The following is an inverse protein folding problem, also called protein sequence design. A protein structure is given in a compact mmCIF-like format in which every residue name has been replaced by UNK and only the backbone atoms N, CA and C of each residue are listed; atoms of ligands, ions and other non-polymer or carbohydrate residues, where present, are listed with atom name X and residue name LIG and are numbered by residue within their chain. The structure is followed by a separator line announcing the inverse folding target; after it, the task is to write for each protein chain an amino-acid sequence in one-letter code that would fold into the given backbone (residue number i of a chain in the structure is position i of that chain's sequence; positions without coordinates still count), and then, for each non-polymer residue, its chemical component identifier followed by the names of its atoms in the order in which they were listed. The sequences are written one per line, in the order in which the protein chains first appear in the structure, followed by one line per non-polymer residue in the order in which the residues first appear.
data_IF_398406244171
#
_entry.id   IF_398406244171
#
_cell.length_a   1.000
_cell.length_b   1.000
_cell.length_c   1.000
_cell.angle_alpha   90.00
_cell.angle_beta   90.00
_cell.angle_gamma   90.00
#
_symmetry.space_group_name_H-M   'P 1'
#
loop_
_entity.id
_entity.type
_entity.pdbx_description
1 polymer ?
#
# COMPACT_ATOMS: atom_id res chain seq x y z
N UNK A 1 44.74 -3.57 -41.23
CA UNK A 1 45.40 -3.65 -40.23
C UNK A 1 45.09 -2.57 -39.13
N UNK A 2 44.16 -2.75 -37.44
CA UNK A 2 43.84 -2.11 -36.94
C UNK A 2 43.98 -3.07 -35.07
N UNK A 3 45.02 -2.89 -34.96
CA UNK A 3 45.25 -3.55 -33.16
C UNK A 3 43.96 -3.13 -32.66
N UNK A 4 42.84 -4.26 -32.07
CA UNK A 4 42.35 -3.91 -30.98
C UNK A 4 43.30 -4.03 -30.03
N UNK A 5 43.40 -3.01 -28.93
CA UNK A 5 44.15 -3.13 -27.51
C UNK A 5 43.99 -3.78 -26.27
N UNK A 6 42.69 -4.86 -26.79
CA UNK A 6 42.53 -5.61 -25.09
C UNK A 6 43.07 -7.00 -25.07
N UNK A 7 43.67 -7.42 -25.87
CA UNK A 7 44.47 -8.81 -25.98
C UNK A 7 45.47 -8.99 -24.65
N UNK A 8 44.96 -8.68 -22.94
CA UNK A 8 45.84 -9.33 -22.57
C UNK A 8 45.92 -8.26 -21.28
N UNK A 9 44.42 -8.35 -21.05
CA UNK A 9 43.83 -7.85 -19.22
C UNK A 9 43.40 -9.20 -18.72
N UNK A 10 44.16 -9.84 -17.59
CA UNK A 10 44.35 -11.01 -17.17
C UNK A 10 43.15 -10.99 -16.32
N UNK A 11 42.73 -12.47 -15.71
CA UNK A 11 41.56 -12.40 -14.52
C UNK A 11 41.17 -11.37 -13.77
N UNK A 12 40.80 -10.83 -13.12
CA UNK A 12 40.59 -10.19 -11.80
C UNK A 12 40.02 -10.83 -10.59
N UNK A 13 40.70 -11.68 -9.93
CA UNK A 13 40.86 -12.42 -9.27
C UNK A 13 42.15 -12.76 -8.57
N UNK A 14 42.60 -11.89 -8.40
CA UNK A 14 43.53 -11.19 -6.98
C UNK A 14 43.54 -9.56 -6.24
N UNK A 15 43.38 -9.63 -4.97
CA UNK A 15 42.65 -7.88 -4.35
C UNK A 15 43.94 -7.33 -4.55
N UNK A 16 45.15 -7.08 -5.23
CA UNK A 16 46.39 -6.38 -5.37
C UNK A 16 45.07 -4.77 -6.31
N UNK A 17 45.74 -3.54 -5.37
CA UNK A 17 45.83 -2.72 -5.83
C UNK A 17 46.80 -2.40 -6.86
N UNK A 18 46.52 -1.56 -8.09
CA UNK A 18 47.47 -1.40 -8.98
C UNK A 18 48.15 -0.29 -8.75
N UNK A 19 49.22 -0.74 -8.10
CA UNK A 19 50.70 -0.38 -7.79
C UNK A 19 51.94 -0.70 -8.32
N UNK A 20 52.24 0.52 -9.60
CA UNK A 20 53.46 0.07 -10.15
C UNK A 20 53.58 0.10 -11.84
N UNK A 21 52.03 0.83 -12.26
CA UNK A 21 51.97 1.06 -13.83
C UNK A 21 52.46 2.16 -13.65
N UNK A 22 53.60 2.73 -13.61
CA UNK A 22 53.91 4.13 -13.93
C UNK A 22 52.51 4.67 -15.61
N UNK A 23 52.35 6.26 -14.74
CA UNK A 23 51.72 7.08 -15.23
C UNK A 23 51.30 7.05 -16.65
N UNK A 24 50.82 6.33 -17.53
CA UNK A 24 50.43 7.16 -18.75
C UNK A 24 49.45 8.51 -18.83
N UNK A 25 49.32 8.93 -17.47
CA UNK A 25 47.96 9.11 -17.48
C UNK A 25 48.44 11.18 -16.57
N UNK A 26 49.93 11.37 -17.47
CA UNK A 26 50.18 12.83 -17.35
C UNK A 26 49.63 13.64 -18.38
N UNK A 27 48.72 14.59 -18.17
CA UNK A 27 47.96 15.88 -18.34
C UNK A 27 46.87 15.93 -19.29
N UNK A 28 46.69 14.76 -20.39
CA UNK A 28 46.14 14.93 -21.45
C UNK A 28 45.43 13.81 -22.27
N UNK A 29 45.03 12.20 -21.33
CA UNK A 29 44.67 11.05 -22.23
C UNK A 29 42.97 11.10 -21.82
N UNK A 30 42.73 11.41 -20.65
CA UNK A 30 41.10 10.57 -19.91
C UNK A 30 39.97 11.67 -20.87
N UNK A 31 39.74 12.58 -21.33
CA UNK A 31 38.97 13.36 -21.71
C UNK A 31 38.59 13.06 -23.07
N UNK A 32 39.54 12.37 -23.86
CA UNK A 32 39.38 11.13 -25.03
C UNK A 32 39.37 9.77 -24.74
N UNK A 33 39.03 9.41 -23.47
CA UNK A 33 39.25 7.87 -23.10
C UNK A 33 37.44 8.22 -22.55
N UNK A 34 37.16 8.17 -21.67
CA UNK A 34 35.57 8.80 -21.60
C UNK A 34 34.40 8.23 -22.67
N UNK A 35 34.61 9.23 -23.93
CA UNK A 35 33.74 9.05 -25.03
C UNK A 35 33.89 7.55 -25.64
N UNK A 36 35.05 6.82 -25.70
CA UNK A 36 34.86 4.89 -26.07
C UNK A 36 34.42 4.17 -24.73
N UNK A 37 34.62 4.48 -23.20
CA UNK A 37 33.90 3.95 -22.13
C UNK A 37 32.15 4.03 -22.42
N UNK A 38 31.91 5.39 -22.60
CA UNK A 38 29.88 5.98 -22.25
C UNK A 38 29.08 4.81 -23.59
N UNK A 39 30.15 4.72 -24.84
CA UNK A 39 29.66 4.23 -25.84
C UNK A 39 29.30 2.73 -25.44
N UNK A 40 30.18 2.09 -24.97
CA UNK A 40 30.70 0.59 -24.55
C UNK A 40 30.10 0.02 -23.71
N UNK A 41 29.62 1.19 -22.18
CA UNK A 41 28.91 1.10 -21.93
C UNK A 41 27.43 0.62 -21.91
N UNK A 42 27.07 1.63 -23.04
CA UNK A 42 25.66 1.84 -23.26
C UNK A 42 25.10 0.15 -24.51
N UNK A 43 26.57 -0.03 -25.42
CA UNK A 43 26.09 -0.83 -26.54
C UNK A 43 26.76 -2.23 -26.69
N UNK A 44 27.56 -2.36 -25.52
CA UNK A 44 28.38 -3.66 -25.98
C UNK A 44 27.49 -5.14 -24.79
N UNK A 45 27.27 -6.01 -25.53
CA UNK A 45 26.18 -7.09 -25.45
C UNK A 45 27.16 -8.12 -24.02
N UNK A 46 28.49 -7.91 -24.07
CA UNK A 46 29.08 -8.38 -23.29
C UNK A 46 29.09 -8.38 -21.89
N UNK A 47 28.31 -8.32 -20.73
CA UNK A 47 28.25 -8.23 -18.96
C UNK A 47 28.82 -7.75 -18.25
N UNK A 48 30.52 -8.63 -18.39
CA UNK A 48 31.78 -8.64 -18.03
C UNK A 48 32.70 -7.42 -18.59
N UNK A 49 32.52 -7.04 -19.70
CA UNK A 49 33.17 -5.79 -20.16
C UNK A 49 32.39 -4.68 -19.41
N UNK A 50 30.79 -4.43 -19.83
CA UNK A 50 29.96 -3.33 -18.96
C UNK A 50 30.59 -3.34 -17.43
N UNK A 51 30.94 -4.68 -16.87
CA UNK A 51 31.15 -4.57 -15.54
C UNK A 51 32.36 -4.02 -15.20
N UNK A 52 33.81 -4.58 -16.13
CA UNK A 52 34.87 -3.92 -16.21
C UNK A 52 35.28 -2.45 -16.38
N UNK A 53 34.46 -1.87 -16.87
CA UNK A 53 34.59 -0.65 -17.30
C UNK A 53 33.62 -0.02 -16.30
N UNK A 54 32.91 -0.19 -15.01
CA UNK A 54 31.74 -0.21 -14.17
C UNK A 54 32.98 0.25 -13.09
N UNK A 55 34.08 -0.91 -13.00
CA UNK A 55 34.88 -0.97 -11.81
C UNK A 55 35.89 0.16 -12.30
N UNK A 56 36.37 0.12 -13.24
CA UNK A 56 37.45 1.14 -13.66
C UNK A 56 37.05 2.36 -13.08
N UNK A 57 36.16 2.82 -13.81
CA UNK A 57 35.09 3.96 -13.37
C UNK A 57 35.31 4.16 -12.13
N UNK A 58 35.02 3.50 -10.87
CA UNK A 58 34.76 3.52 -9.63
C UNK A 58 36.14 4.21 -9.10
N UNK A 59 37.26 3.22 -9.63
CA UNK A 59 38.64 3.49 -9.65
C UNK A 59 38.97 4.76 -9.37
N UNK A 60 38.81 5.44 -10.67
CA UNK A 60 38.74 6.97 -10.99
C UNK A 60 37.98 7.83 -10.27
N UNK A 61 37.33 7.47 -10.06
CA UNK A 61 36.54 8.21 -8.79
C UNK A 61 37.10 8.44 -7.48
N UNK A 62 37.73 7.84 -7.04
CA UNK A 62 38.70 7.98 -5.52
C UNK A 62 40.00 8.97 -6.36
N UNK A 63 40.38 8.80 -7.37
CA UNK A 63 41.71 9.49 -7.63
C UNK A 63 41.88 10.57 -8.65
N UNK A 64 40.79 11.31 -9.59
CA UNK A 64 40.19 12.03 -10.49
C UNK A 64 38.86 12.42 -10.31
N UNK A 65 38.23 12.67 -9.00
CA UNK A 65 36.61 12.79 -8.61
C UNK A 65 36.13 14.47 -9.28
N UNK A 66 36.96 15.27 -9.59
CA UNK A 66 37.05 15.98 -10.50
C UNK A 66 36.44 16.03 -11.95
N UNK A 67 37.10 14.93 -12.59
CA UNK A 67 37.00 14.59 -14.08
C UNK A 67 36.00 13.60 -13.86
N UNK A 68 35.71 12.85 -12.88
CA UNK A 68 34.60 11.83 -13.50
C UNK A 68 33.38 11.83 -13.14
N UNK A 69 32.61 12.93 -12.27
CA UNK A 69 31.32 13.65 -12.08
C UNK A 69 30.42 13.86 -13.31
N UNK A 70 31.57 13.93 -14.52
CA UNK A 70 30.37 14.05 -15.77
C UNK A 70 29.77 12.33 -15.83
N UNK A 71 30.81 11.67 -15.85
CA UNK A 71 30.64 10.15 -15.92
C UNK A 71 29.60 9.33 -15.41
N UNK A 72 29.58 10.29 -13.97
CA UNK A 72 28.43 9.14 -12.74
C UNK A 72 27.15 9.27 -13.43
N UNK A 73 26.28 10.05 -14.45
CA UNK A 73 24.98 10.28 -14.96
C UNK A 73 25.39 8.55 -15.47
N UNK A 74 26.58 7.98 -15.99
CA UNK A 74 26.62 6.93 -17.43
C UNK A 74 26.86 5.94 -16.11
N UNK A 75 27.86 5.69 -15.20
CA UNK A 75 27.92 4.82 -14.46
C UNK A 75 26.26 3.83 -13.55
N UNK A 76 25.46 5.34 -13.23
CA UNK A 76 24.29 4.71 -12.47
C UNK A 76 23.50 3.92 -13.58
N UNK A 77 23.40 4.74 -14.99
CA UNK A 77 22.49 3.68 -15.64
C UNK A 77 22.57 2.38 -15.22
N UNK A 78 24.03 1.65 -15.31
CA UNK A 78 24.18 0.16 -14.78
C UNK A 78 23.70 -0.41 -13.82
N UNK A 79 22.38 1.12 -12.69
CA UNK A 79 21.82 0.41 -11.61
C UNK A 79 20.55 -0.72 -12.69
N UNK A 80 20.46 -0.54 -13.67
CA UNK A 80 19.43 -1.09 -14.71
C UNK A 80 19.98 -1.81 -15.95
N UNK A 81 20.82 -2.63 -15.02
CA UNK A 81 21.67 -3.15 -16.58
C UNK A 81 20.58 -4.57 -16.40
N UNK A 82 20.60 -5.08 -17.75
CA UNK A 82 20.18 -6.57 -17.84
C UNK A 82 20.72 -7.54 -16.63
N UNK A 83 21.96 -7.79 -16.69
CA UNK A 83 22.46 -8.77 -16.46
C UNK A 83 22.63 -8.26 -14.37
N UNK A 84 21.99 -8.94 -13.73
CA UNK A 84 22.26 -9.17 -12.27
C UNK A 84 23.47 -8.76 -11.81
N UNK A 85 24.78 -9.13 -12.08
CA UNK A 85 26.08 -9.30 -12.26
C UNK A 85 26.33 -7.70 -11.74
N UNK A 86 26.13 -6.99 -12.95
CA UNK A 86 26.70 -5.90 -13.28
C UNK A 86 25.78 -4.83 -12.13
N UNK A 87 24.41 -4.87 -12.38
CA UNK A 87 23.70 -4.12 -11.19
C UNK A 87 24.34 -4.18 -9.90
N UNK A 88 24.64 -5.37 -9.19
CA UNK A 88 24.72 -5.81 -8.35
C UNK A 88 26.54 -5.23 -7.91
N UNK A 89 27.03 -5.28 -8.77
CA UNK A 89 28.33 -4.44 -9.04
C UNK A 89 28.20 -3.22 -8.95
N UNK A 90 27.66 -2.53 -9.53
CA UNK A 90 27.03 -1.05 -9.72
C UNK A 90 27.10 -0.17 -8.98
N UNK A 91 25.99 -1.20 -7.89
CA UNK A 91 25.39 -0.71 -6.41
C UNK A 91 26.39 -0.65 -5.31
N UNK A 92 27.21 -1.76 -5.29
CA UNK A 92 28.14 -1.99 -4.39
C UNK A 92 29.24 -0.73 -4.58
N UNK A 93 29.62 -0.35 -5.56
CA UNK A 93 30.92 0.68 -5.78
C UNK A 93 30.32 1.97 -6.08
N UNK A 94 28.90 2.25 -6.22
CA UNK A 94 28.29 3.35 -5.62
C UNK A 94 28.18 3.63 -4.38
N UNK A 95 27.82 2.64 -3.58
CA UNK A 95 27.97 2.76 -2.52
C UNK A 95 28.61 3.00 -1.40
N UNK A 96 29.93 2.46 -2.06
CA UNK A 96 31.28 2.72 -1.47
C UNK A 96 31.72 4.05 -1.26
N UNK A 97 31.50 4.40 -2.92
CA UNK A 97 32.08 5.73 -3.07
C UNK A 97 30.77 6.88 -2.64
N UNK A 98 30.20 6.75 -2.13
CA UNK A 98 29.24 7.36 -1.38
C UNK A 98 29.60 7.46 0.03
N UNK A 99 29.70 6.27 0.81
CA UNK A 99 30.25 5.94 2.16
C UNK A 99 31.83 6.84 2.25
N UNK A 100 32.41 6.44 1.31
CA UNK A 100 33.65 7.53 1.66
C UNK A 100 33.81 8.86 1.55
N UNK A 101 33.14 9.36 1.22
CA UNK A 101 32.61 10.81 0.55
C UNK A 101 33.12 11.20 -0.75
N UNK A 102 33.72 10.34 -1.39
CA UNK A 102 34.09 10.65 -3.01
C UNK A 102 33.14 11.01 -3.77
N UNK A 103 31.98 10.59 -3.81
CA UNK A 103 30.63 10.63 -4.72
C UNK A 103 29.50 10.80 -3.16
N UNK A 104 28.63 12.18 -3.72
CA UNK A 104 27.86 12.77 -2.71
C UNK A 104 26.34 12.45 -3.72
N UNK A 105 25.91 12.33 -2.53
CA UNK A 105 24.17 12.56 -2.89
C UNK A 105 23.52 13.61 -3.51
N UNK A 106 23.69 14.38 -5.00
CA UNK A 106 23.12 15.27 -5.70
C UNK A 106 22.44 14.67 -7.08
N UNK A 107 21.19 15.86 -7.01
CA UNK A 107 20.70 15.36 -8.35
C UNK A 107 20.18 14.10 -8.41
N UNK A 108 20.03 13.64 -9.67
CA UNK A 108 19.39 12.29 -9.90
C UNK A 108 19.85 11.21 -9.16
N UNK A 109 20.91 11.24 -8.94
CA UNK A 109 21.34 10.04 -8.34
C UNK A 109 20.77 9.44 -6.96
N UNK A 110 19.86 9.92 -6.17
CA UNK A 110 19.32 9.58 -4.88
C UNK A 110 18.02 8.99 -5.75
N UNK A 111 17.08 9.13 -6.89
CA UNK A 111 16.45 8.93 -7.41
C UNK A 111 16.85 7.59 -7.95
N UNK A 112 17.91 7.57 -9.00
CA UNK A 112 18.16 6.50 -9.31
C UNK A 112 17.96 5.40 -8.80
N UNK A 113 19.21 5.40 -7.46
CA UNK A 113 19.19 4.80 -6.26
C UNK A 113 17.76 3.64 -5.68
N UNK A 114 16.92 4.68 -5.87
CA UNK A 114 15.64 3.73 -5.39
C UNK A 114 15.05 3.32 -5.80
N UNK A 115 15.41 2.60 -7.12
CA UNK A 115 15.05 1.40 -8.18
C UNK A 115 15.47 0.21 -7.52
N UNK A 116 16.64 0.35 -6.55
CA UNK A 116 17.12 -0.63 -6.24
C UNK A 116 16.33 -1.65 -5.13
N UNK A 117 15.75 -0.98 -4.49
CA UNK A 117 14.81 -0.72 -3.51
C UNK A 117 13.37 -2.22 -3.98
N UNK A 118 13.46 -2.54 -5.10
CA UNK A 118 12.61 -3.10 -6.08
C UNK A 118 13.28 -3.99 -7.26
N UNK A 119 14.28 -3.81 -7.23
CA UNK A 119 15.24 -5.13 -8.14
C UNK A 119 14.35 -5.99 -8.20
N UNK A 120 14.48 -7.06 -9.35
CA UNK A 120 14.32 -8.55 -9.51
C UNK A 120 14.94 -9.52 -8.80
N UNK A 121 16.52 -8.87 -8.11
CA UNK A 121 17.33 -9.48 -7.05
C UNK A 121 17.35 -9.45 -5.89
N UNK A 122 16.31 -10.06 -4.91
CA UNK A 122 16.54 -10.07 -3.41
C UNK A 122 17.91 -9.81 -3.11
N UNK A 123 19.09 -10.05 -3.72
CA UNK A 123 20.35 -9.95 -3.09
C UNK A 123 20.33 -8.23 -3.05
N UNK A 124 20.04 -7.69 -4.01
CA UNK A 124 20.43 -6.29 -4.33
C UNK A 124 19.31 -5.48 -3.69
N UNK A 125 17.90 -5.85 -3.38
CA UNK A 125 16.96 -5.50 -2.65
C UNK A 125 17.29 -5.07 -0.71
N UNK A 126 18.08 -6.66 -0.43
CA UNK A 126 18.79 -6.47 0.72
C UNK A 126 19.92 -5.32 0.79
N UNK A 127 20.52 -5.44 -0.28
CA UNK A 127 21.79 -4.43 -0.39
C UNK A 127 21.40 -2.69 -0.02
N UNK A 128 20.02 -2.40 -0.55
CA UNK A 128 19.92 -1.42 -0.94
C UNK A 128 19.02 -0.91 0.35
N UNK A 129 18.21 -1.92 1.04
CA UNK A 129 17.35 -2.07 2.48
C UNK A 129 18.34 -1.20 3.70
N UNK A 130 19.64 -2.07 2.82
CA UNK A 130 21.18 -1.73 4.47
C UNK A 130 21.56 -0.23 3.94
N UNK A 131 21.73 0.25 3.04
CA UNK A 131 21.82 1.54 2.28
C UNK A 131 21.20 2.14 2.67
N UNK A 132 19.66 2.38 2.80
CA UNK A 132 18.94 3.06 2.39
C UNK A 132 18.45 3.57 4.53
N UNK A 133 18.29 2.22 5.13
CA UNK A 133 18.50 2.17 6.24
C UNK A 133 19.55 2.80 7.32
N UNK A 134 21.01 2.40 7.19
CA UNK A 134 21.92 2.79 7.98
C UNK A 134 22.70 3.81 7.54
N UNK A 135 23.42 4.13 6.11
CA UNK A 135 23.90 4.61 5.30
C UNK A 135 23.85 5.99 5.15
N UNK A 136 22.13 6.70 4.64
CA UNK A 136 21.41 7.10 4.17
C UNK A 136 21.40 8.22 5.32
N UNK A 137 20.39 7.82 6.34
CA UNK A 137 20.34 8.18 7.95
C UNK A 137 21.41 8.90 8.35
N UNK A 138 22.48 8.37 8.27
CA UNK A 138 23.98 9.10 8.85
C UNK A 138 24.52 9.86 7.97
N UNK A 139 24.70 9.71 6.91
CA UNK A 139 25.24 10.56 5.68
C UNK A 139 24.51 12.21 4.99
N UNK A 140 23.19 11.78 4.72
CA UNK A 140 22.08 12.42 4.23
C UNK A 140 21.05 12.41 5.01
N UNK A 141 20.58 12.70 6.59
CA UNK A 141 19.54 12.66 7.14
C UNK A 141 18.30 13.43 6.56
N UNK A 142 18.55 14.10 5.71
CA UNK A 142 17.51 15.14 5.37
C UNK A 142 16.42 14.80 4.00
N UNK A 143 17.73 13.77 3.17
CA UNK A 143 17.49 13.38 1.62
C UNK A 143 16.55 12.82 1.41
N UNK A 144 15.99 11.85 1.98
CA UNK A 144 14.34 11.32 1.65
C UNK A 144 13.50 12.62 2.41
N UNK A 145 13.47 13.44 3.05
CA UNK A 145 12.41 13.99 3.08
C UNK A 145 12.53 15.57 2.03
N UNK A 146 13.66 16.21 1.73
CA UNK A 146 13.44 16.67 0.34
C UNK A 146 13.38 16.43 -0.57
N UNK A 147 13.22 15.20 -1.04
CA UNK A 147 13.46 14.60 -2.70
C UNK A 147 12.29 13.69 -2.68
N UNK A 148 10.97 14.16 -0.86
CA UNK A 148 9.94 12.79 -0.97
C UNK A 148 9.12 12.84 -2.11
N UNK A 149 8.67 14.28 -2.56
CA UNK A 149 7.62 14.60 -3.58
C UNK A 149 8.32 14.54 -5.38
N UNK A 150 9.23 15.13 -5.39
CA UNK A 150 9.97 14.51 -6.37
C UNK A 150 10.19 13.17 -7.13
N UNK A 151 10.72 12.69 -6.18
CA UNK A 151 10.41 10.71 -6.45
C UNK A 151 9.20 10.44 -6.75
N UNK A 152 7.88 10.80 -6.13
CA UNK A 152 7.04 10.21 -6.49
C UNK A 152 6.45 10.72 -8.42
N UNK A 153 7.36 12.14 -8.51
CA UNK A 153 6.81 12.48 -9.49
C UNK A 153 7.72 11.83 -10.55
N UNK A 154 9.04 11.64 -10.28
CA UNK A 154 9.68 10.61 -11.53
C UNK A 154 9.57 9.09 -11.21
N UNK A 155 9.20 8.60 -10.05
CA UNK A 155 8.84 7.11 -10.39
C UNK A 155 7.49 6.76 -11.14
N UNK A 156 6.39 7.97 -11.25
CA UNK A 156 5.62 7.91 -11.66
C UNK A 156 5.33 8.32 -13.67
N UNK A 157 7.03 8.79 -13.79
CA UNK A 157 6.81 9.44 -15.08
C UNK A 157 6.42 10.78 -15.43
N UNK A 158 5.66 11.10 -13.88
CA UNK A 158 4.60 12.85 -14.35
C UNK A 158 5.65 13.74 -14.47
N UNK A 159 5.55 14.84 -15.69
CA UNK A 159 6.52 15.93 -15.62
C UNK A 159 5.96 16.97 -15.30
N UNK A 160 5.47 17.62 -14.17
CA UNK A 160 4.65 18.68 -14.16
C UNK A 160 5.27 19.91 -14.80
N UNK A 161 6.33 20.12 -14.73
CA UNK A 161 6.89 21.44 -15.42
C UNK A 161 7.63 21.38 -16.58
N UNK A 162 7.57 20.57 -17.21
CA UNK A 162 7.87 20.59 -18.76
C UNK A 162 6.66 20.56 -19.63
N UNK A 163 6.12 21.82 -20.02
CA UNK A 163 5.89 22.12 -21.13
C UNK A 163 6.49 21.90 -22.72
N UNK A 164 6.21 20.39 -23.35
CA UNK A 164 6.90 20.24 -24.49
C UNK A 164 8.34 20.24 -24.70
N UNK A 165 9.43 20.76 -24.11
CA UNK A 165 10.79 20.61 -24.29
C UNK A 165 11.49 19.52 -23.40
N UNK A 166 11.51 18.31 -23.27
CA UNK A 166 12.41 17.52 -23.19
C UNK A 166 13.00 16.86 -24.50
N UNK A 167 14.05 16.55 -24.99
CA UNK A 167 14.93 15.66 -26.15
C UNK A 167 14.58 14.32 -25.73
N UNK A 168 13.96 13.66 -26.73
CA UNK A 168 13.85 12.29 -26.91
C UNK A 168 14.79 11.46 -25.83
N UNK A 169 16.07 11.98 -26.21
CA UNK A 169 17.21 11.09 -25.04
C UNK A 169 16.61 11.14 -23.94
N UNK A 170 16.52 12.53 -23.60
CA UNK A 170 16.35 12.90 -21.97
C UNK A 170 14.81 11.64 -21.46
N UNK A 171 14.10 11.43 -22.08
CA UNK A 171 12.66 11.10 -22.26
C UNK A 171 12.90 9.57 -21.99
N UNK A 172 13.83 8.70 -22.97
CA UNK A 172 14.22 7.77 -22.58
C UNK A 172 15.04 7.35 -21.45
N UNK A 173 15.72 8.11 -20.80
CA UNK A 173 16.62 8.03 -20.08
C UNK A 173 15.80 8.38 -18.60
N UNK A 174 14.99 9.59 -18.74
CA UNK A 174 14.13 9.13 -17.65
C UNK A 174 12.98 8.02 -17.23
N UNK A 175 13.03 7.24 -18.57
CA UNK A 175 11.45 6.50 -18.62
C UNK A 175 12.72 4.72 -17.94
N UNK A 176 13.76 5.25 -17.70
CA UNK A 176 14.71 3.60 -17.52
C UNK A 176 14.43 3.83 -15.44
N UNK A 177 14.61 4.65 -15.35
CA UNK A 177 14.13 5.09 -13.57
C UNK A 177 12.22 5.31 -13.09
N UNK A 178 11.87 5.32 -14.07
CA UNK A 178 10.55 5.11 -13.76
C UNK A 178 9.70 3.76 -13.64
N UNK A 179 8.91 4.33 -12.66
CA UNK A 179 8.05 2.72 -12.22
C UNK A 179 6.22 3.19 -13.10
N UNK A 180 6.49 2.65 -14.53
CA UNK A 180 5.20 3.82 -15.17
C UNK A 180 4.08 2.46 -15.30
N UNK A 181 2.55 3.13 -14.65
CA UNK A 181 1.33 2.27 -15.26
C UNK A 181 0.62 2.28 -13.49
N UNK A 182 -0.58 2.42 -13.90
CA UNK A 182 -1.94 2.12 -12.56
C UNK A 182 -2.36 0.62 -12.41
N UNK A 183 -1.18 -0.46 -12.48
CA UNK A 183 -1.64 -1.40 -12.32
C UNK A 183 -0.58 -2.12 -10.98
N UNK A 184 -1.94 -2.82 -10.03
CA UNK A 184 -1.28 -3.46 -8.89
C UNK A 184 0.28 -3.65 -8.28
N UNK A 185 1.00 -4.03 -9.45
CA UNK A 185 2.75 -4.29 -9.50
C UNK A 185 3.00 -3.15 -9.16
N UNK A 186 2.87 -2.31 -10.45
CA UNK A 186 3.82 -0.67 -10.51
C UNK A 186 3.41 -0.28 -9.31
N UNK A 187 2.07 0.04 -8.66
CA UNK A 187 1.80 0.49 -7.21
C UNK A 187 2.57 0.16 -6.12
N UNK A 188 2.33 -1.76 -5.76
CA UNK A 188 2.77 -1.72 -4.79
C UNK A 188 4.87 -1.73 -4.73
N UNK A 189 5.00 -1.77 -6.56
CA UNK A 189 6.84 -1.28 -6.06
C UNK A 189 6.82 0.28 -5.71
N UNK A 190 6.42 1.05 -6.08
CA UNK A 190 6.53 2.51 -5.62
C UNK A 190 6.03 3.07 -4.21
N UNK A 191 4.98 2.20 -3.92
CA UNK A 191 4.80 2.22 -2.25
C UNK A 191 5.43 1.32 -1.37
N UNK A 192 6.64 0.68 -1.61
CA UNK A 192 7.50 0.01 -1.16
C UNK A 192 8.37 0.89 -0.78
N UNK A 193 8.73 1.54 -2.03
CA UNK A 193 9.77 2.73 -1.84
C UNK A 193 9.57 4.21 -0.99
N UNK A 194 8.16 4.76 -1.08
CA UNK A 194 7.89 5.63 -0.48
C UNK A 194 7.84 5.11 1.25
N UNK A 195 7.45 3.96 1.43
CA UNK A 195 6.88 3.11 2.72
C UNK A 195 8.49 3.57 3.25
N UNK A 196 9.39 2.82 2.37
CA UNK A 196 11.31 2.88 2.77
C UNK A 196 11.96 4.10 3.08
N UNK A 197 11.36 4.88 2.61
CA UNK A 197 12.15 6.57 2.35
C UNK A 197 11.07 7.12 3.87
N UNK A 198 9.80 7.18 4.39
CA UNK A 198 9.16 7.71 5.10
C UNK A 198 9.63 6.87 6.90
N UNK A 199 9.92 5.63 6.59
CA UNK A 199 10.53 4.76 7.85
C UNK A 199 12.18 5.68 8.02
N UNK A 200 12.94 6.05 7.20
CA UNK A 200 14.57 7.16 7.47
C UNK A 200 13.89 8.25 8.36
N UNK A 201 12.47 9.04 8.12
CA UNK A 201 12.18 10.00 8.25
C UNK A 201 12.38 10.54 9.86
N UNK A 202 12.49 11.66 10.66
CA UNK A 202 12.38 11.90 11.77
C UNK A 202 10.99 12.42 12.16
N UNK A 203 10.00 12.61 13.17
CA UNK A 203 8.35 12.57 13.43
C UNK A 203 8.42 14.12 12.53
N UNK A 204 9.34 15.05 12.99
CA UNK A 204 9.18 16.22 12.23
C UNK A 204 8.92 16.16 10.98
N UNK A 205 9.71 15.60 10.36
CA UNK A 205 9.94 15.99 8.98
C UNK A 205 8.53 14.86 8.23
N UNK A 206 7.94 13.75 9.02
CA UNK A 206 7.33 13.00 8.44
C UNK A 206 5.62 13.96 8.37
N UNK A 207 5.71 14.73 9.17
CA UNK A 207 4.44 15.72 9.35
C UNK A 207 4.99 17.00 8.06
N UNK A 208 5.97 17.41 8.10
CA UNK A 208 6.45 18.38 6.87
C UNK A 208 6.52 17.86 5.73
N UNK A 209 6.48 16.72 5.19
CA UNK A 209 6.19 15.40 4.05
C UNK A 209 4.65 15.57 3.96
N UNK A 210 3.64 15.25 4.96
CA UNK A 210 2.36 15.06 5.11
C UNK A 210 2.09 16.33 4.37
N UNK A 211 2.89 17.23 5.29
CA UNK A 211 2.20 18.97 4.24
C UNK A 211 2.51 19.11 3.14
N UNK A 212 3.85 18.83 2.80
CA UNK A 212 4.19 18.95 1.46
C UNK A 212 3.31 18.07 0.21
N UNK A 213 3.16 16.61 0.38
CA UNK A 213 2.35 16.37 -0.51
C UNK A 213 1.07 16.83 -0.54
N UNK A 214 0.63 17.39 0.30
CA UNK A 214 -1.05 18.16 -0.03
C UNK A 214 -0.37 19.32 -0.44
N UNK A 215 0.40 20.09 0.10
CA UNK A 215 0.46 21.52 -0.92
C UNK A 215 0.82 20.95 -2.30
N UNK A 216 1.76 20.44 -2.35
CA UNK A 216 3.01 20.08 -3.95
C UNK A 216 2.29 19.34 -4.74
N UNK A 217 1.26 18.30 -4.43
CA UNK A 217 0.36 17.09 -4.88
C UNK A 217 -1.09 17.47 -5.30
N UNK A 218 -1.48 17.39 -4.01
CA UNK A 218 -3.17 17.56 -4.06
C UNK A 218 -3.33 18.99 -4.29
N UNK A 219 -2.95 19.96 -4.00
CA UNK A 219 -3.44 21.44 -4.09
C UNK A 219 -3.41 21.48 -5.87
N UNK A 220 -1.92 21.11 -6.36
CA UNK A 220 -1.83 21.37 -7.68
C UNK A 220 -2.78 20.87 -8.73
N UNK A 221 -3.47 19.74 -8.13
CA UNK A 221 -4.32 18.71 -9.04
C UNK A 221 -5.64 19.61 -8.63
N UNK A 222 -6.26 20.19 -7.58
CA UNK A 222 -7.31 21.37 -7.34
C UNK A 222 -7.07 22.36 -8.07
N UNK A 223 -6.19 22.81 -8.17
CA UNK A 223 -5.75 24.24 -8.79
C UNK A 223 -5.83 24.09 -10.44
N UNK A 224 -5.84 22.85 -11.15
CA UNK A 224 -5.41 22.69 -12.83
C UNK A 224 -4.42 22.43 -13.27
N UNK A 225 -3.35 22.26 -11.79
CA UNK A 225 -1.91 22.48 -12.43
C UNK A 225 -1.36 21.04 -12.84
N UNK A 226 -1.77 20.04 -12.59
CA UNK A 226 -1.37 19.37 -12.63
C UNK A 226 -2.80 18.18 -12.97
N UNK A 227 -3.10 17.75 -14.53
CA UNK A 227 -3.92 16.96 -15.05
C UNK A 227 -4.34 15.91 -14.56
N UNK A 228 -5.40 15.62 -14.10
CA UNK A 228 -6.20 14.06 -13.88
C UNK A 228 -6.76 13.10 -15.06
N UNK A 229 -6.54 14.23 -16.22
CA UNK A 229 -6.77 13.98 -17.42
C UNK A 229 -5.85 12.64 -18.16
N UNK A 230 -4.59 13.01 -18.04
CA UNK A 230 -3.25 12.33 -17.91
C UNK A 230 -3.04 10.91 -17.16
N UNK A 231 -2.34 9.61 -17.77
CA UNK A 231 -2.68 8.99 -16.86
C UNK A 231 -1.15 8.64 -15.52
N UNK A 232 -0.04 9.61 -16.26
CA UNK A 232 0.59 9.79 -15.18
C UNK A 232 0.04 10.59 -13.72
N UNK A 233 -0.88 11.76 -14.43
CA UNK A 233 -1.16 12.50 -13.18
C UNK A 233 -2.26 11.73 -12.48
N UNK A 234 -3.21 10.52 -13.33
CA UNK A 234 -3.87 10.18 -12.40
C UNK A 234 -3.03 8.89 -11.13
N UNK A 235 -2.12 8.37 -11.50
CA UNK A 235 -0.83 7.67 -10.79
C UNK A 235 -0.54 8.45 -9.99
N UNK A 236 0.16 9.59 -9.81
CA UNK A 236 0.67 10.55 -9.07
C UNK A 236 -0.46 10.94 -7.63
N UNK A 237 -1.64 10.90 -8.44
CA UNK A 237 -2.83 11.53 -7.48
C UNK A 237 -3.25 10.38 -6.67
N UNK A 238 -3.45 8.92 -6.81
CA UNK A 238 -3.31 7.94 -6.73
C UNK A 238 -2.16 7.23 -5.37
N UNK A 239 -1.33 7.32 -5.96
CA UNK A 239 0.22 6.99 -4.84
C UNK A 239 -0.15 8.34 -3.59
N UNK A 240 -0.63 9.27 -4.29
CA UNK A 240 -0.70 10.71 -2.71
C UNK A 240 -1.46 9.99 -2.12
N UNK A 241 -2.65 9.32 -2.40
CA UNK A 241 -3.98 9.14 -1.84
C UNK A 241 -3.43 7.78 -0.95
N UNK A 242 -2.27 7.09 -1.38
CA UNK A 242 -2.17 5.77 -0.49
C UNK A 242 -1.06 6.30 0.45
N UNK A 243 -0.35 7.16 0.09
CA UNK A 243 1.42 7.98 1.54
C UNK A 243 0.08 8.32 1.91
N UNK A 244 -1.30 9.10 2.11
CA UNK A 244 -1.54 9.86 3.10
C UNK A 244 -2.05 9.18 4.16
N UNK A 245 -2.95 7.70 3.55
CA UNK A 245 -3.23 6.82 4.39
C UNK A 245 -2.42 5.78 5.00
N UNK A 246 -0.93 5.79 4.82
CA UNK A 246 -0.34 5.09 5.11
C UNK A 246 0.38 5.60 6.69
N UNK A 247 0.78 3.97 7.63
CA UNK A 247 0.84 3.87 8.78
C UNK A 247 2.11 4.78 9.30
N UNK A 248 2.96 4.57 8.41
CA UNK A 248 4.30 5.71 8.21
C UNK A 248 4.56 6.97 8.18
N UNK A 249 3.53 7.40 7.84
CA UNK A 249 3.23 9.23 7.43
C UNK A 249 2.96 9.54 8.53
N UNK A 250 2.24 8.74 9.85
CA UNK A 250 1.07 8.94 10.60
C UNK A 250 1.94 9.68 11.84
N UNK A 251 2.03 10.36 12.29
CA UNK A 251 2.54 11.12 13.94
C UNK A 251 1.37 9.67 14.67
N UNK A 252 2.34 9.24 15.79
CA UNK A 252 1.52 7.78 16.81
C UNK A 252 0.56 9.22 17.66
N UNK A 253 -0.48 8.85 17.50
CA UNK A 253 -1.25 9.71 18.42
C UNK A 253 -1.49 8.86 19.41
N UNK A 254 -0.52 9.56 20.56
CA UNK A 254 -0.65 8.73 21.95
C UNK A 254 -2.05 9.46 22.63
N UNK A 255 -2.96 9.08 21.94
CA UNK A 255 -4.35 9.44 22.75
C UNK A 255 -4.24 7.67 22.96
N UNK A 256 -3.78 8.17 24.56
CA UNK A 256 -4.24 6.57 25.33
C UNK A 256 -5.43 6.14 25.64
N UNK A 257 -6.13 4.85 25.76
CA UNK A 257 -7.14 4.47 25.53
C UNK A 257 -7.43 5.49 26.67
N UNK A 258 -8.98 5.57 25.89
CA UNK A 258 -10.11 6.09 27.24
C UNK A 258 -10.44 5.82 28.56
N UNK A 259 -9.56 5.55 29.30
CA UNK A 259 -9.38 5.01 30.92
C UNK A 259 -9.49 6.48 31.44
N UNK A 260 -10.79 6.49 32.01
CA UNK A 260 -11.55 8.14 33.01
C UNK A 260 -10.03 8.08 34.17
N UNK A 261 -10.19 9.95 34.07
CA UNK A 261 -9.44 9.91 35.43
C UNK A 261 -10.21 9.98 36.85
N UNK A 262 -10.35 8.75 36.62
CA UNK A 262 -11.12 8.53 38.17
C UNK A 262 -10.64 7.64 39.34
N UNK A 263 -9.27 6.85 38.57
CA UNK A 263 -8.76 6.22 40.08
C UNK A 263 -7.34 6.40 39.97
N UNK A 264 -6.74 7.26 41.04
CA UNK A 264 -6.19 7.32 41.47
C UNK A 264 -5.83 6.31 42.12
N UNK A 265 -4.87 5.45 42.67
CA UNK A 265 -4.47 4.31 43.41
C UNK A 265 -2.69 4.84 43.38
N UNK A 266 -2.37 5.88 44.10
CA UNK A 266 -1.03 6.14 44.40
C UNK A 266 -0.66 5.22 45.39
N UNK A 267 0.48 4.40 44.79
CA UNK A 267 1.57 4.06 45.10
C UNK A 267 2.39 3.58 44.37
N UNK A 268 3.86 4.16 44.34
CA UNK A 268 4.96 4.09 43.69
C UNK A 268 6.07 5.06 42.95
N UNK A 269 6.64 5.97 44.10
CA UNK A 269 7.42 7.21 43.03
C UNK A 269 8.25 6.84 42.54
N UNK A 270 8.26 7.59 41.44
CA UNK A 270 10.22 7.67 40.61
C UNK A 270 9.36 7.80 39.72
N UNK A 271 8.54 8.51 38.37
CA UNK A 271 8.47 8.74 37.14
C UNK A 271 7.64 9.72 36.65
N UNK A 272 6.73 10.35 36.97
CA UNK A 272 5.31 10.67 36.80
C UNK A 272 5.38 12.24 36.42
N UNK A 273 6.53 13.16 36.05
CA UNK A 273 6.76 14.32 36.12
C UNK A 273 7.43 14.21 34.32
N UNK A 274 7.82 13.11 34.37
CA UNK A 274 8.66 12.55 32.42
C UNK A 274 7.11 12.24 31.48
N UNK A 275 6.72 11.67 32.12
CA UNK A 275 5.27 10.77 31.05
C UNK A 275 4.02 12.04 31.44
N UNK A 276 3.88 13.09 32.57
CA UNK A 276 2.88 13.82 32.41
C UNK A 276 3.25 15.37 31.29
N UNK A 277 4.64 15.49 31.36
CA UNK A 277 5.52 16.31 29.87
C UNK A 277 5.08 15.56 28.36
N UNK A 278 5.71 14.32 28.67
CA UNK A 278 5.42 13.61 27.66
C UNK A 278 3.79 13.69 27.10
N UNK A 279 2.83 13.50 27.60
CA UNK A 279 1.40 13.27 27.49
C UNK A 279 0.71 14.80 26.84
N UNK A 280 1.29 15.92 27.90
CA UNK A 280 1.40 17.31 27.34
C UNK A 280 1.79 17.59 26.00
N UNK A 281 2.98 17.45 25.52
CA UNK A 281 3.75 17.68 24.11
C UNK A 281 2.43 16.62 22.97
N UNK A 282 2.31 15.80 23.51
CA UNK A 282 1.59 14.89 22.62
C UNK A 282 0.35 15.00 22.30
N UNK A 283 0.11 15.89 23.26
CA UNK A 283 -1.56 16.96 23.23
C UNK A 283 -1.26 17.99 22.11
N UNK A 284 -0.69 18.55 22.53
CA UNK A 284 -0.35 19.81 21.80
C UNK A 284 0.25 19.70 20.23
N UNK A 285 1.04 18.26 19.96
CA UNK A 285 0.82 17.90 18.21
C UNK A 285 -0.24 17.65 17.70
N UNK A 286 -0.79 17.04 18.64
CA UNK A 286 -2.40 16.34 18.27
C UNK A 286 -3.17 17.50 17.67
N UNK A 287 -3.62 19.00 18.41
CA UNK A 287 -3.90 19.98 18.54
C UNK A 287 -3.63 20.82 17.21
N UNK A 288 -2.22 20.92 17.00
CA UNK A 288 -1.15 21.28 16.22
C UNK A 288 -1.56 21.10 14.62
N UNK A 289 -1.61 19.46 15.10
CA UNK A 289 -2.18 18.48 13.32
C UNK A 289 -3.52 18.97 13.15
N UNK A 290 -4.59 19.09 13.75
CA UNK A 290 -5.79 19.12 13.94
C UNK A 290 -5.95 20.55 13.12
N UNK A 291 -5.35 22.16 13.73
CA UNK A 291 -5.36 22.71 13.09
C UNK A 291 -5.23 23.12 11.72
N UNK A 292 -3.62 22.19 11.33
CA UNK A 292 -3.19 22.51 10.01
C UNK A 292 -4.43 21.70 9.27
N UNK A 293 -4.98 20.59 9.49
CA UNK A 293 -5.66 19.67 8.72
C UNK A 293 -6.72 20.53 8.36
N UNK A 294 -7.56 21.34 9.14
CA UNK A 294 -8.65 22.29 9.50
C UNK A 294 -8.66 23.38 7.92
N UNK A 295 -7.41 24.18 8.62
CA UNK A 295 -6.82 25.46 7.72
C UNK A 295 -6.13 25.16 6.37
N UNK A 296 -5.85 23.59 6.23
CA UNK A 296 -4.78 23.26 5.34
C UNK A 296 -4.88 22.15 4.03
N UNK A 297 -5.40 21.19 4.87
CA UNK A 297 -5.82 20.11 3.72
C UNK A 297 -7.37 19.43 3.65
N UNK A 298 -8.30 19.84 4.61
CA UNK A 298 -9.30 19.87 4.47
C UNK A 298 -10.24 20.68 3.34
N UNK A 299 -9.96 21.92 3.01
CA UNK A 299 -10.35 22.56 1.85
C UNK A 299 -9.60 22.01 0.69
N UNK A 300 -8.39 21.69 0.79
CA UNK A 300 -8.29 21.24 -0.58
C UNK A 300 -8.91 19.91 -1.40
N UNK A 301 -8.95 19.14 -0.10
CA UNK A 301 -9.80 18.09 -0.55
C UNK A 301 -10.98 18.06 -0.79
N UNK A 302 -12.10 18.51 -0.23
CA UNK A 302 -13.09 19.52 -0.83
C UNK A 302 -13.34 19.34 -1.76
N UNK A 303 -12.17 20.51 -2.76
CA UNK A 303 -12.09 20.85 -3.47
C UNK A 303 -11.85 19.25 -4.77
N UNK A 304 -10.69 18.85 -4.69
CA UNK A 304 -10.50 17.43 -5.57
C UNK A 304 -11.97 16.59 -5.18
N UNK A 305 -12.90 16.41 -4.16
CA UNK A 305 -13.83 16.05 -4.54
C UNK A 305 -14.38 16.34 -5.43
N UNK A 306 -15.14 17.85 -5.46
CA UNK A 306 -15.62 18.31 -6.13
C UNK A 306 -15.42 18.27 -7.74
N UNK A 307 -14.18 18.17 -8.18
CA UNK A 307 -13.50 18.22 -9.31
C UNK A 307 -13.33 16.81 -9.55
N UNK A 308 -13.02 15.73 -9.23
CA UNK A 308 -13.26 14.30 -9.00
C UNK A 308 -14.52 13.52 -9.87
N UNK A 309 -15.65 14.64 -8.92
CA UNK A 309 -17.08 14.19 -9.07
C UNK A 309 -17.51 14.87 -10.51
N UNK A 310 -17.45 15.89 -10.35
CA UNK A 310 -17.34 16.81 -12.11
C UNK A 310 -17.10 16.11 -13.36
N UNK A 311 -15.55 15.20 -13.06
CA UNK A 311 -15.36 14.73 -14.43
C UNK A 311 -15.57 12.68 -14.26
N UNK A 312 -16.31 12.75 -12.93
CA UNK A 312 -16.63 11.12 -12.96
C UNK A 312 -15.24 10.28 -12.66
N UNK A 313 -14.60 10.71 -12.31
CA UNK A 313 -13.04 10.01 -11.85
C UNK A 313 -13.48 8.87 -11.39
N UNK A 314 -12.25 7.69 -11.64
CA UNK A 314 -12.28 6.43 -10.76
C UNK A 314 -11.60 6.76 -9.71
N UNK A 315 -10.86 7.99 -9.22
CA UNK A 315 -10.08 8.31 -8.43
C UNK A 315 -11.10 8.38 -6.97
N UNK A 316 -12.41 9.10 -7.29
CA UNK A 316 -13.34 9.25 -6.05
C UNK A 316 -13.58 8.31 -4.61
N UNK A 317 -13.60 7.51 -5.41
CA UNK A 317 -12.72 5.90 -4.01
C UNK A 317 -12.03 6.37 -3.43
N UNK A 318 -10.95 6.53 -3.85
CA UNK A 318 -9.54 6.47 -3.43
C UNK A 318 -9.40 7.63 -2.60
N UNK A 319 -10.21 8.74 -2.79
CA UNK A 319 -9.94 10.09 -1.95
C UNK A 319 -10.87 9.77 -0.47
N UNK A 320 -11.96 9.46 -1.03
CA UNK A 320 -12.95 8.99 0.47
C UNK A 320 -12.24 7.86 1.22
N UNK A 321 -11.57 6.63 0.65
CA UNK A 321 -10.80 6.03 1.16
C UNK A 321 -9.65 6.67 2.19
N UNK A 322 -9.18 7.93 1.50
CA UNK A 322 -7.86 8.77 2.14
C UNK A 322 -8.77 9.49 3.34
N UNK A 323 -9.48 9.96 3.19
CA UNK A 323 -10.64 11.00 4.12
C UNK A 323 -10.68 10.28 5.29
N UNK A 324 -11.78 8.94 5.07
CA UNK A 324 -11.64 8.03 5.89
C UNK A 324 -10.78 7.62 7.31
N UNK A 325 -9.76 7.54 5.95
CA UNK A 325 -8.53 7.06 6.96
C UNK A 325 -8.19 8.16 7.97
N UNK A 326 -7.66 9.44 7.49
CA UNK A 326 -7.14 10.37 8.02
C UNK A 326 -7.59 10.68 9.31
N UNK A 327 -9.44 10.89 9.19
CA UNK A 327 -10.37 11.09 9.77
C UNK A 327 -10.63 10.13 11.14
N UNK A 328 -10.20 8.52 11.26
CA UNK A 328 -10.92 7.74 11.54
C UNK A 328 -10.31 7.99 13.06
N UNK A 329 -9.26 8.72 13.40
CA UNK A 329 -9.47 9.37 14.76
C UNK A 329 -10.22 10.26 15.29
N UNK A 330 -10.34 11.01 14.73
CA UNK A 330 -11.26 12.17 15.06
C UNK A 330 -12.57 12.29 15.36
N UNK A 331 -13.16 11.14 14.82
CA UNK A 331 -14.49 11.48 14.94
C UNK A 331 -15.52 11.86 15.84
N UNK A 332 -15.18 12.14 16.84
CA UNK A 332 -15.92 13.04 17.77
C UNK A 332 -15.95 14.57 17.73
N UNK A 333 -15.35 14.93 16.73
CA UNK A 333 -14.33 16.38 16.43
C UNK A 333 -14.84 16.34 14.63
N UNK A 334 -15.09 15.56 13.88
CA UNK A 334 -15.48 15.55 12.79
C UNK A 334 -16.43 16.84 12.18
N UNK A 335 -17.50 17.10 13.21
CA UNK A 335 -18.76 17.56 12.88
C UNK A 335 -17.93 19.62 12.98
N UNK A 336 -16.61 19.67 13.41
CA UNK A 336 -15.76 20.92 13.73
C UNK A 336 -15.07 20.92 12.90
N UNK A 337 -14.04 19.75 11.88
CA UNK A 337 -13.39 19.88 11.03
C UNK A 337 -14.04 20.02 9.41
N UNK A 338 -15.44 19.31 9.44
CA UNK A 338 -15.86 19.70 8.38
C UNK A 338 -17.28 20.23 8.11
N UNK A 339 -16.86 21.67 9.23
CA UNK A 339 -17.99 22.57 9.34
C UNK A 339 -18.16 23.11 7.61
N UNK A 340 -17.35 23.47 6.55
CA UNK A 340 -17.43 23.63 5.37
C UNK A 340 -18.50 23.38 4.45
N UNK A 341 -18.38 22.02 4.87
CA UNK A 341 -18.82 20.94 3.88
C UNK A 341 -19.94 19.91 4.53
N UNK A 342 -20.89 20.49 5.01
CA UNK A 342 -22.16 19.31 5.44
C UNK A 342 -22.72 17.73 4.73
N UNK A 343 -22.44 18.00 3.58
CA UNK A 343 -22.38 16.99 2.31
C UNK A 343 -21.49 15.73 3.35
N UNK A 344 -20.60 15.85 2.53
CA UNK A 344 -19.28 15.15 2.79
C UNK A 344 -19.02 14.71 4.27
N UNK A 345 -19.30 15.57 5.12
CA UNK A 345 -19.32 15.04 6.60
C UNK A 345 -20.40 13.66 7.34
N UNK A 346 -21.57 14.01 6.44
CA UNK A 346 -22.82 12.95 6.35
C UNK A 346 -21.90 11.68 5.64
N UNK A 347 -21.52 11.71 4.61
CA UNK A 347 -20.82 10.75 3.77
C UNK A 347 -19.89 10.07 4.78
N UNK A 348 -18.51 10.96 5.44
CA UNK A 348 -17.88 10.27 5.96
C UNK A 348 -18.20 9.32 7.15
N UNK A 349 -18.78 10.22 8.28
CA UNK A 349 -19.60 9.21 9.16
C UNK A 349 -20.61 8.43 9.05
N UNK A 350 -21.22 8.05 7.67
CA UNK A 350 -21.74 6.62 7.40
C UNK A 350 -20.35 5.79 6.99
N UNK A 351 -19.52 6.31 6.32
CA UNK A 351 -18.04 5.71 5.47
C UNK A 351 -17.50 4.64 6.57
N UNK A 352 -17.06 5.84 7.81
CA UNK A 352 -16.30 5.26 9.01
C UNK A 352 -17.23 4.26 9.50
N UNK A 353 -18.45 4.55 9.61
CA UNK A 353 -19.19 3.69 10.77
C UNK A 353 -19.20 2.13 9.97
N UNK A 354 -20.02 1.88 8.48
CA UNK A 354 -20.21 1.50 7.76
C UNK A 354 -18.58 0.25 8.07
N UNK A 355 -17.19 1.21 7.29
CA UNK A 355 -16.37 0.37 7.46
C UNK A 355 -16.16 -0.20 8.60
N UNK A 356 -16.24 0.67 10.12
CA UNK A 356 -16.03 -0.24 11.55
C UNK A 356 -16.73 -1.65 11.43
N UNK A 357 -18.26 -1.41 11.45
CA UNK A 357 -19.10 -2.47 11.30
C UNK A 357 -18.67 -4.23 10.11
N UNK A 358 -17.92 -3.32 9.27
CA UNK A 358 -17.03 -4.54 8.32
C UNK A 358 -16.00 -5.48 9.14
N UNK A 359 -15.47 -4.43 9.20
CA UNK A 359 -14.64 -4.34 10.21
C UNK A 359 -14.44 -5.64 11.57
N UNK A 360 -15.50 -4.97 12.22
CA UNK A 360 -15.73 -6.01 13.35
C UNK A 360 -16.55 -6.93 12.90
N UNK A 361 -17.10 -7.60 12.00
CA UNK A 361 -17.53 -8.95 10.82
C UNK A 361 -16.58 -9.63 10.35
N UNK A 362 -15.53 -9.15 10.23
CA UNK A 362 -14.23 -9.99 9.44
C UNK A 362 -13.65 -10.32 10.49
N UNK A 363 -13.26 -9.57 11.70
CA UNK A 363 -12.11 -10.31 13.04
C UNK A 363 -13.28 -10.75 13.86
N UNK A 364 -14.90 -10.65 13.82
CA UNK A 364 -15.56 -12.14 14.80
C UNK A 364 -15.30 -13.18 13.83
N UNK A 365 -15.63 -12.90 12.44
CA UNK A 365 -15.61 -14.41 11.66
C UNK A 365 -14.54 -14.91 11.47
N UNK A 366 -13.28 -14.35 11.97
CA UNK A 366 -11.43 -15.09 11.89
C UNK A 366 -11.88 -15.59 13.33
N UNK A 367 -11.66 -15.23 14.43
CA UNK A 367 -12.10 -15.38 15.74
C UNK A 367 -12.85 -16.63 15.84
N UNK A 368 -13.69 -16.90 15.63
CA UNK A 368 -15.07 -17.76 15.63
C UNK A 368 -14.36 -18.81 14.77
N UNK A 369 -13.62 -18.81 13.65
CA UNK A 369 -13.04 -19.78 12.97
C UNK A 369 -11.71 -20.35 13.45
N UNK A 370 -11.17 -19.48 14.03
CA UNK A 370 -9.98 -20.05 14.87
C UNK A 370 -10.54 -20.74 15.99
N UNK A 371 -11.15 -20.30 17.09
CA UNK A 371 -11.71 -21.76 18.19
C UNK A 371 -12.62 -22.65 17.33
N UNK A 372 -13.37 -22.56 16.33
CA UNK A 372 -13.49 -24.27 15.52
C UNK A 372 -12.52 -24.95 15.49
N UNK A 373 -11.30 -23.84 14.77
CA UNK A 373 -10.09 -25.04 14.53
C UNK A 373 -9.45 -26.31 16.01
N UNK A 374 -9.39 -25.03 16.59
CA UNK A 374 -8.98 -25.36 18.21
C UNK A 374 -9.76 -26.64 19.02
N UNK A 375 -10.92 -27.02 18.47
CA UNK A 375 -11.78 -27.76 19.40
C UNK A 375 -11.93 -29.12 18.19
N UNK A 376 -11.04 -29.07 17.05
CA UNK A 376 -10.88 -30.47 16.06
C UNK A 376 -9.86 -31.07 16.42
N UNK A 377 -8.69 -30.39 17.02
CA UNK A 377 -7.53 -31.34 17.56
C UNK A 377 -7.83 -32.11 19.09
N UNK A 378 -8.96 -32.17 19.73
CA UNK A 378 -9.24 -33.36 20.48
C UNK A 378 -9.47 -34.72 19.59
N UNK A 379 -8.40 -35.70 20.04
CA UNK A 379 -8.97 -36.78 19.85
C UNK A 379 -9.66 -37.38 19.85
N UNK A 380 -10.48 -37.87 19.79
CA UNK A 380 -11.74 -39.26 20.19
C UNK A 380 -11.39 -40.13 20.82
N UNK A 381 -11.66 -39.75 21.99
CA UNK A 381 -11.43 -40.85 23.55
C UNK A 381 -12.95 -41.49 23.94
N UNK A 382 -13.46 -42.07 23.42
CA UNK A 382 -14.47 -43.57 24.18
C UNK A 382 -15.53 -42.81 24.72
N UNK A 383 -16.70 -42.93 23.53
CA UNK A 383 -18.06 -42.54 24.43
C UNK A 383 -18.24 -43.17 25.54
N UNK A 384 -18.64 -42.19 26.26
CA UNK A 384 -19.84 -42.42 27.95
C UNK A 384 -20.92 -41.52 27.47
N UNK A 385 -21.84 -41.44 27.39
CA UNK A 385 -23.23 -41.34 27.17
C UNK A 385 -23.21 -39.97 28.27
N UNK A 386 -22.99 -38.66 27.91
CA UNK A 386 -23.26 -37.61 29.04
C UNK A 386 -24.20 -37.02 28.38
N UNK A 387 -25.53 -37.04 29.06
CA UNK A 387 -26.94 -36.09 28.99
C UNK A 387 -26.80 -34.72 28.47
N UNK A 388 -27.34 -34.37 27.33
CA UNK A 388 -27.46 -33.31 26.89
C UNK A 388 -28.01 -32.09 28.23
N UNK A 389 -27.13 -30.92 28.07
CA UNK A 389 -26.94 -29.92 29.14
C UNK A 389 -25.85 -29.06 29.07
N UNK A 390 -24.92 -29.05 28.49
CA UNK A 390 -23.60 -28.51 28.70
C UNK A 390 -23.25 -27.63 26.87
N UNK A 391 -24.39 -27.01 26.22
CA UNK A 391 -24.03 -26.22 25.41
C UNK A 391 -24.32 -24.55 25.61
N UNK A 392 -24.97 -24.75 26.87
CA UNK A 392 -25.05 -23.57 27.21
C UNK A 392 -24.38 -23.13 28.51
N UNK A 393 -23.21 -23.14 28.92
CA UNK A 393 -22.59 -22.98 30.17
C UNK A 393 -21.09 -22.09 29.32
N UNK A 394 -20.81 -22.04 28.63
CA UNK A 394 -19.48 -21.57 28.18
C UNK A 394 -19.76 -19.85 27.25
N UNK A 395 -20.78 -19.53 26.91
CA UNK A 395 -21.00 -17.91 26.28
C UNK A 395 -20.89 -16.97 27.26
N UNK A 396 -21.16 -17.01 28.32
CA UNK A 396 -21.11 -15.44 29.03
C UNK A 396 -19.70 -15.02 29.15
N UNK A 397 -18.89 -15.89 29.47
CA UNK A 397 -17.32 -15.44 29.86
C UNK A 397 -16.89 -14.68 28.65
N UNK A 398 -16.88 -14.75 27.61
CA UNK A 398 -15.99 -14.39 26.40
C UNK A 398 -15.99 -13.26 25.51
N UNK A 399 -17.09 -12.14 26.22
CA UNK A 399 -18.07 -10.83 25.07
C UNK A 399 -17.19 -9.89 25.72
N UNK A 400 -15.63 -10.16 26.45
CA UNK A 400 -15.27 -8.89 27.19
C UNK A 400 -13.88 -8.25 26.22
N UNK A 401 -14.17 -7.58 25.51
CA UNK A 401 -13.49 -7.18 24.34
C UNK A 401 -13.38 -5.03 24.55
N UNK A 402 -14.10 -5.41 25.69
CA UNK A 402 -14.35 -3.79 25.84
C UNK A 402 -15.18 -3.40 24.65
N UNK A 403 -14.86 -3.55 23.48
CA UNK A 403 -16.06 -3.01 22.36
C UNK A 403 -17.34 -3.55 21.93
N UNK A 404 -17.98 -2.91 22.50
CA UNK A 404 -19.73 -3.45 22.22
C UNK A 404 -20.07 -3.77 20.92
N UNK A 405 -19.46 -3.10 19.76
CA UNK A 405 -19.76 -3.48 18.44
C UNK A 405 -18.82 -4.80 18.00
N UNK A 406 -17.42 -4.88 18.35
CA UNK A 406 -17.09 -6.81 18.01
C UNK A 406 -17.82 -7.18 19.04
N UNK A 407 -18.13 -7.31 20.11
CA UNK A 407 -18.85 -8.04 21.26
C UNK A 407 -20.40 -8.56 20.45
N UNK A 408 -21.10 -7.34 19.87
CA UNK A 408 -22.35 -7.87 19.52
C UNK A 408 -21.81 -8.74 17.92
N UNK A 409 -20.87 -8.37 17.01
CA UNK A 409 -21.02 -8.99 15.75
C UNK A 409 -20.04 -10.29 16.05
N UNK A 410 -19.82 -10.57 17.31
CA UNK A 410 -19.30 -12.37 17.90
C UNK A 410 -20.28 -12.74 18.29
N UNK A 411 -21.35 -12.34 18.92
CA UNK A 411 -22.66 -13.04 19.11
C UNK A 411 -23.42 -13.10 17.92
N UNK A 412 -23.66 -12.40 16.94
CA UNK A 412 -24.35 -12.37 15.60
C UNK A 412 -23.27 -13.65 14.80
N UNK A 413 -21.46 -13.68 14.70
CA UNK A 413 -21.81 -14.93 14.17
C UNK A 413 -21.75 -16.49 14.79
N UNK A 414 -21.05 -16.12 16.58
CA UNK A 414 -21.67 -17.35 16.96
C UNK A 414 -23.39 -18.36 17.18
N UNK A 415 -24.02 -17.17 17.20
CA UNK A 415 -25.45 -17.41 17.09
C UNK A 415 -26.00 -18.26 15.48
N UNK A 416 -25.35 -17.31 14.46
CA UNK A 416 -25.15 -17.67 12.97
C UNK A 416 -24.20 -19.18 12.74
N UNK A 417 -23.52 -19.82 13.20
CA UNK A 417 -22.31 -20.66 13.27
C UNK A 417 -23.54 -22.12 14.29
N UNK A 418 -23.88 -21.50 15.53
CA UNK A 418 -24.83 -22.30 16.08
C UNK A 418 -26.18 -22.74 15.33
N UNK A 419 -26.89 -21.98 14.90
CA UNK A 419 -27.49 -21.99 13.62
C UNK A 419 -27.43 -23.01 12.76
N UNK A 420 -26.70 -22.71 11.46
CA UNK A 420 -26.21 -24.00 10.81
C UNK A 420 -25.70 -25.36 11.48
N UNK A 421 -25.12 -25.45 12.67
CA UNK A 421 -25.24 -26.54 13.52
C UNK A 421 -26.05 -27.22 13.32
N UNK A 422 -27.23 -26.60 14.15
CA UNK A 422 -28.68 -27.52 14.20
C UNK A 422 -28.97 -27.85 13.60
N UNK A 423 -29.24 -26.90 12.07
CA UNK A 423 -29.80 -27.23 11.00
C UNK A 423 -29.10 -28.05 10.59
N UNK A 424 -27.58 -28.68 10.23
CA UNK A 424 -26.94 -30.22 9.93
C UNK A 424 -27.95 -30.72 10.36
N UNK A 425 -27.77 -31.25 11.96
CA UNK A 425 -28.21 -32.06 12.95
C UNK A 425 -29.58 -32.43 12.54
N UNK A 426 -30.61 -31.41 12.36
CA UNK A 426 -32.00 -32.01 11.69
C UNK A 426 -32.11 -32.83 10.20
N UNK A 427 -30.84 -31.99 9.60
CA UNK A 427 -31.05 -32.60 8.09
C UNK A 427 -30.23 -34.14 8.33
N UNK A 428 -29.82 -34.38 9.34
CA UNK A 428 -29.08 -35.70 9.76
C UNK A 428 -30.45 -37.00 10.29
N UNK A 429 -31.23 -36.05 11.32
CA UNK A 429 -31.90 -36.50 12.26
C UNK A 429 -33.20 -37.26 11.16
N UNK A 430 -33.43 -36.63 10.22
CA UNK A 430 -34.58 -37.15 9.37
C UNK A 430 -34.48 -37.03 8.02
N UNK A 431 -34.80 -38.31 6.98
CA UNK A 431 -35.22 -37.96 5.82
C UNK A 431 -36.66 -37.48 5.74
N UNK A 432 -36.89 -36.02 5.43
CA UNK A 432 -38.08 -35.27 5.20
C UNK A 432 -38.82 -36.36 3.96
N UNK A 433 -39.98 -36.75 4.58
CA UNK A 433 -40.95 -37.86 3.74
C UNK A 433 -40.96 -36.75 2.16
N UNK A 434 -40.83 -38.08 0.80
CA UNK A 434 -41.25 -37.51 -0.04
C UNK A 434 -42.47 -36.60 -0.33
N UNK A 435 -43.15 -35.29 -0.79
CA UNK A 435 -43.99 -34.66 -1.11
C UNK A 435 -45.26 -35.85 -1.53
N UNK A 436 -45.15 -36.84 -1.91
CA UNK A 436 -46.02 -38.30 -2.66
C UNK A 436 -46.37 -38.84 -0.46
N UNK A 437 -46.21 -38.67 0.33
CA UNK A 437 -46.30 -39.09 1.78
C UNK A 437 -47.11 -38.15 2.11
N UNK A 438 -47.44 -36.97 1.83
CA UNK A 438 -48.47 -36.39 2.47
C UNK A 438 -49.83 -36.16 2.35
N UNK A 439 -50.84 -36.75 2.41
CA UNK A 439 -52.36 -37.03 2.22
C UNK A 439 -52.83 -35.67 2.61
N UNK A 440 -53.80 -35.24 0.89
CA UNK A 440 -54.64 -34.25 1.28
C UNK A 440 -55.56 -34.55 1.80
N UNK A 441 -56.23 -33.40 2.27
CA UNK A 441 -57.45 -33.21 3.48
C UNK A 441 -58.88 -33.72 2.46
N UNK A 442 -59.86 -34.59 2.39
CA UNK A 442 -60.85 -34.76 1.78
C UNK A 442 -62.01 -33.85 2.39
N UNK A 443 -62.38 -32.97 1.52
CA UNK A 443 -63.45 -31.90 1.65
C UNK A 443 -65.14 -32.96 1.25
N UNK A 444 -65.43 -33.17 1.88
CA UNK A 444 -67.09 -34.00 2.08
C UNK A 444 -68.23 -32.97 1.65
N UNK A 445 -68.55 -33.50 -0.15
CA UNK A 445 -69.94 -32.48 0.00
C UNK A 445 -71.11 -33.50 0.33
N UNK A 446 -71.41 -32.38 1.00
CA UNK A 446 -72.88 -32.98 0.95
C UNK A 446 -74.38 -32.84 -0.08
N UNK A 447 -75.15 -33.74 -0.37
CA UNK A 447 -75.78 -33.84 -1.72
C UNK A 447 -76.84 -34.41 -1.22
N UNK A 448 -78.24 -33.08 -1.03
CA UNK A 448 -79.27 -33.34 -0.41
C UNK A 448 -80.29 -32.37 -1.30
N UNK A 449 -80.63 -33.24 -2.29
CA UNK A 449 -82.46 -33.01 -3.17
C UNK A 449 -82.51 -31.38 -3.14
N UNK A 450 -82.81 -31.01 -4.63
CA UNK A 450 -84.34 -30.63 -5.46
C UNK A 450 -83.86 -29.29 -5.79
N UNK A 451 -83.87 -29.03 -6.95
CA UNK A 451 -84.71 -28.23 -8.14
C UNK A 451 -85.07 -26.48 -7.71
N UNK A 452 -84.39 -25.54 -8.22
CA UNK A 452 -84.77 -24.84 -9.05
C UNK A 452 -83.74 -24.28 -10.41
N UNK A 453 -84.05 -23.74 -11.52
CA UNK A 453 -83.45 -23.28 -12.15
C UNK A 453 -82.49 -21.99 -12.01
N UNK A 454 -81.10 -22.05 -13.11
CA UNK A 454 -80.76 -20.92 -13.59
C UNK A 454 -80.19 -19.52 -12.78
N UNK A 455 -78.73 -20.42 -13.14
CA UNK A 455 -77.89 -19.04 -14.04
C UNK A 455 -76.50 -20.00 -14.50
N UNK A 456 -76.39 -19.23 -15.81
CA UNK A 456 -75.08 -19.82 -16.03
C UNK A 456 -73.92 -18.46 -15.62
N UNK A 457 -72.43 -19.06 -15.24
CA UNK A 457 -71.10 -18.73 -15.55
C UNK A 457 -70.14 -19.34 -15.01
N UNK A 458 -69.42 -19.76 -15.96
CA UNK A 458 -67.72 -20.30 -15.57
C UNK A 458 -67.14 -19.36 -16.25
N UNK A 459 -66.37 -18.56 -15.54
CA UNK A 459 -65.05 -18.02 -15.73
C UNK A 459 -64.17 -17.29 -14.06
N UNK A 460 -63.43 -18.09 -13.64
CA UNK A 460 -61.66 -17.64 -14.00
C UNK A 460 -61.43 -18.59 -13.23
N UNK A 461 -59.59 -19.03 -13.46
CA UNK A 461 -58.55 -19.70 -13.52
C UNK A 461 -58.36 -21.63 -13.90
N UNK A 462 -58.62 -21.47 -14.82
CA UNK A 462 -57.63 -22.41 -15.62
C UNK A 462 -56.61 -22.11 -16.61
N UNK A 463 -55.75 -21.58 -16.01
CA UNK A 463 -54.28 -21.59 -16.82
C UNK A 463 -52.95 -21.15 -16.05
N UNK A 464 -52.76 -22.29 -15.45
CA UNK A 464 -50.49 -21.83 -15.12
C UNK A 464 -50.17 -23.50 -14.85
N UNK A 465 -50.80 -24.48 -15.12
CA UNK A 465 -49.90 -25.78 -15.13
C UNK A 465 -49.15 -26.22 -16.20
N UNK A 466 -48.02 -25.45 -16.59
CA UNK A 466 -46.67 -26.42 -17.37
C UNK A 466 -47.37 -27.04 -18.72
N UNK A 467 -46.93 -26.93 -19.45
CA UNK A 467 -46.22 -27.30 -20.34
C UNK A 467 -44.24 -27.35 -20.38
N UNK A 468 -43.75 -28.64 -20.18
CA UNK A 468 -42.48 -28.76 -20.68
C UNK A 468 -42.64 -29.79 -21.57
N UNK A 469 -41.97 -28.89 -22.72
CA UNK A 469 -41.36 -30.53 -23.13
C UNK A 469 -39.87 -29.29 -24.10
N UNK A 470 -39.05 -30.21 -24.00
CA UNK A 470 -37.73 -30.22 -25.05
C UNK A 470 -37.67 -29.37 -26.56
N UNK A 471 -36.99 -28.92 -27.07
CA UNK A 471 -35.89 -29.04 -27.60
C UNK A 471 -34.73 -28.58 -27.77
N UNK A 472 -33.79 -29.57 -28.51
CA UNK A 472 -32.51 -29.22 -28.93
C UNK A 472 -31.96 -28.35 -30.42
N UNK A 473 -31.06 -27.63 -29.99
CA UNK A 473 -30.57 -27.05 -31.41
C UNK A 473 -30.04 -25.41 -31.88
N UNK A 474 -28.66 -25.48 -31.63
CA UNK A 474 -27.94 -24.02 -33.11
C UNK A 474 -28.39 -22.96 -33.42
N UNK A 475 -28.11 -21.77 -33.37
CA UNK A 475 -27.45 -21.20 -34.30
C UNK A 475 -26.54 -19.55 -33.31
#
# INVERSE_FOLDING_TARGET
MSCTPFYGMGTPFDGTPFYGLGTPFDGTPFERLGTPFEGELEKSDCAALRNNIVVMMADFCVRYTALVDCYISNITKCLCDPCELVRRQTFILLSRLLQRDYVKWRGVLFLRFLLSLVDESEKIRHLADFLFGNILKAKAPLLAYNSFVEAVFVLNDCNVHTGHSSSQSSRAESRLFAIRGNDEKSRSKRMHIYVSLLKQMAPEHLLATFAKVCAEILASVSDGMLSIEDATGQSVLQDAFQILSSKEIRIPSNRGSSSDPGDMDEEGGGDSGSAAAAAARGRVITQAVKKGLIQNTIPIFIELKRLLESKNSPLTGSLMECLRVLLKDYKNEIDEILVADKQLQKELIYDIQKYESLKAKSTATETVSMMQRSDAFRSPGTSKAVTDSNVHSKVPGMLMSGNSKLDSAMADVVARATARSVLREVNQGGKTPPLSAMSVPKLKTSMGGMVSKGDRSAAVLESLRRQCFDSDEEN
#
